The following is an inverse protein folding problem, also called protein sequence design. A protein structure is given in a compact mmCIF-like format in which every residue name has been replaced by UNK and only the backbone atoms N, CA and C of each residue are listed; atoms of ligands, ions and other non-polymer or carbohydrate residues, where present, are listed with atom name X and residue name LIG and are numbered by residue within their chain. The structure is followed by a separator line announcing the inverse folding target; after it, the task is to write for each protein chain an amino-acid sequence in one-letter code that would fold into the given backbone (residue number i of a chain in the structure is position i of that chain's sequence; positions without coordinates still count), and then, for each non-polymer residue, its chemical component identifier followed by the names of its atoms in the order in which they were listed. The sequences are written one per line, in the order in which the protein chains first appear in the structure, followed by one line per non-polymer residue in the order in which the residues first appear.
data_IF_701001217695
#
_entry.id   IF_701001217695
#
_cell.length_a   1.000
_cell.length_b   1.000
_cell.length_c   1.000
_cell.angle_alpha   90.00
_cell.angle_beta   90.00
_cell.angle_gamma   90.00
#
_symmetry.space_group_name_H-M   'P 1'
#
loop_
_entity.id
_entity.type
_entity.pdbx_description
1 polymer ?
#
# COMPACT_ATOMS: atom_id res chain seq x y z
N UNK A 1 21.43 -10.27 -4.32
CA UNK A 1 19.62 -10.83 -4.14
C UNK A 1 19.24 -10.02 -3.07
N UNK A 2 20.29 -10.47 -1.85
CA UNK A 2 19.40 -10.12 -0.28
C UNK A 2 19.57 -8.45 -0.61
N UNK A 3 20.82 -7.32 -1.01
CA UNK A 3 20.71 -6.27 -0.90
C UNK A 3 19.97 -5.61 -1.93
N UNK A 4 19.69 -5.83 -2.69
CA UNK A 4 18.59 -5.97 -3.67
C UNK A 4 17.10 -6.06 -3.43
N UNK A 5 16.64 -7.11 -2.68
CA UNK A 5 15.18 -7.25 -1.95
C UNK A 5 15.09 -6.10 -0.56
N UNK A 6 16.48 -5.89 -0.08
CA UNK A 6 16.41 -4.45 0.75
C UNK A 6 16.43 -2.96 0.33
N UNK A 7 16.77 -2.93 -0.84
CA UNK A 7 16.75 -2.01 -1.66
C UNK A 7 14.96 -1.59 -2.13
N UNK A 8 15.00 -2.36 -2.84
CA UNK A 8 13.07 -2.57 -3.21
C UNK A 8 12.13 -2.26 -2.00
N UNK A 9 12.31 -3.22 -0.61
CA UNK A 9 11.79 -2.88 0.48
C UNK A 9 12.05 -1.29 0.90
N UNK A 10 13.15 -1.14 0.81
CA UNK A 10 13.14 0.30 1.25
C UNK A 10 12.31 1.37 0.21
N UNK A 11 12.66 1.07 -1.07
CA UNK A 11 11.48 1.86 -2.09
C UNK A 11 11.07 1.33 -2.97
N UNK A 12 9.78 0.95 -2.22
CA UNK A 12 8.95 -0.43 -3.45
C UNK A 12 8.21 0.09 -4.71
N UNK A 13 8.56 -0.56 -5.79
CA UNK A 13 7.54 0.24 -6.93
C UNK A 13 6.06 0.44 -6.82
N UNK A 14 5.02 0.77 -7.24
CA UNK A 14 3.79 0.62 -6.97
C UNK A 14 3.14 -0.53 -7.07
N UNK A 15 4.09 -1.35 -7.79
CA UNK A 15 3.39 -3.13 -8.07
C UNK A 15 4.56 -3.83 -7.60
N UNK A 16 4.45 -5.26 -6.94
CA UNK A 16 5.29 -6.05 -6.77
C UNK A 16 4.14 -7.59 -7.57
N UNK A 17 5.25 -8.06 -7.78
CA UNK A 17 4.82 -9.65 -8.11
C UNK A 17 5.62 -10.84 -8.12
N UNK A 18 5.23 -11.48 -7.33
CA UNK A 18 6.21 -13.09 -6.51
C UNK A 18 5.74 -14.14 -7.03
N UNK A 19 6.17 -14.98 -7.60
CA UNK A 19 6.36 -16.61 -7.57
C UNK A 19 6.73 -17.40 -6.43
N UNK A 20 5.52 -17.47 -5.63
CA UNK A 20 5.69 -17.88 -4.18
C UNK A 20 6.16 -19.62 -3.96
N UNK A 21 6.39 -20.10 -5.35
CA UNK A 21 7.19 -21.85 -5.23
C UNK A 21 8.14 -21.31 -5.35
N UNK A 22 8.57 -20.17 -6.54
CA UNK A 22 9.97 -20.56 -7.15
C UNK A 22 11.12 -19.68 -6.20
N UNK A 23 10.26 -18.68 -5.77
CA UNK A 23 10.54 -17.67 -4.78
C UNK A 23 9.73 -17.35 -3.38
N UNK A 24 10.26 -18.01 -2.40
CA UNK A 24 8.73 -18.13 -1.31
C UNK A 24 9.40 -16.82 -0.19
N UNK A 25 10.27 -16.21 -0.81
CA UNK A 25 11.15 -15.39 0.41
C UNK A 25 10.64 -13.71 -0.63
N UNK A 26 10.38 -13.50 -1.26
CA UNK A 26 9.90 -12.37 -2.70
C UNK A 26 11.34 -11.77 -2.42
N UNK A 27 11.79 -12.37 -3.14
CA UNK A 27 13.66 -11.59 -3.33
C UNK A 27 13.38 -11.32 -4.91
N UNK A 28 12.97 -11.62 -5.70
CA UNK A 28 12.30 -11.54 -7.35
C UNK A 28 11.76 -10.93 -7.56
N UNK A 29 11.33 -9.78 -7.71
CA UNK A 29 9.69 -9.05 -7.88
C UNK A 29 9.97 -9.42 -9.84
N UNK A 30 8.69 -9.66 -9.91
CA UNK A 30 8.30 -10.57 -11.32
C UNK A 30 7.46 -9.37 -12.16
N UNK A 31 6.98 -8.08 -11.82
CA UNK A 31 6.48 -7.02 -11.81
C UNK A 31 6.77 -6.44 -13.48
N UNK A 32 5.84 -6.31 -14.37
CA UNK A 32 5.83 -5.40 -15.38
C UNK A 32 6.99 -6.48 -16.38
N UNK A 33 7.00 -8.20 -15.88
CA UNK A 33 7.55 -8.96 -17.33
C UNK A 33 6.37 -9.34 -18.13
N UNK A 34 6.77 -9.24 -19.26
CA UNK A 34 5.97 -9.11 -20.66
C UNK A 34 5.26 -10.50 -20.83
N UNK A 35 6.00 -11.83 -20.14
CA UNK A 35 5.55 -13.65 -20.32
C UNK A 35 4.50 -13.42 -18.89
N UNK A 36 4.65 -12.33 -18.32
CA UNK A 36 3.89 -12.60 -16.57
C UNK A 36 2.50 -11.28 -16.95
N UNK A 37 2.45 -10.69 -18.10
CA UNK A 37 1.22 -9.71 -17.81
C UNK A 37 0.12 -10.21 -17.68
N UNK A 38 -0.23 -11.30 -18.23
CA UNK A 38 -1.10 -12.00 -18.27
C UNK A 38 -2.20 -12.39 -16.48
N UNK A 39 -1.01 -12.90 -15.83
CA UNK A 39 -0.63 -12.86 -14.22
C UNK A 39 -0.97 -11.93 -13.69
N UNK A 40 -0.04 -11.16 -13.78
CA UNK A 40 -0.56 -9.73 -13.25
C UNK A 40 -1.72 -9.22 -13.40
N UNK A 41 -2.30 -9.24 -14.81
CA UNK A 41 -3.82 -8.51 -14.99
C UNK A 41 -4.72 -9.21 -13.97
N UNK A 42 -4.59 -10.36 -14.49
CA UNK A 42 -5.68 -11.52 -13.68
C UNK A 42 -5.55 -10.97 -12.07
N UNK A 43 -4.69 -11.16 -11.43
CA UNK A 43 -4.13 -11.07 -10.11
C UNK A 43 -4.29 -9.20 -9.67
N UNK A 44 -4.47 -8.56 -9.95
CA UNK A 44 -4.78 -6.99 -10.11
C UNK A 44 -5.92 -6.70 -10.33
N UNK A 45 -6.92 -7.45 -11.21
CA UNK A 45 -8.24 -7.47 -11.15
C UNK A 45 -9.09 -7.97 -10.20
N UNK A 46 -8.78 -9.11 -9.72
CA UNK A 46 -9.29 -10.06 -8.23
C UNK A 46 -8.76 -9.09 -6.90
N UNK A 47 -7.45 -8.60 -6.74
CA UNK A 47 -7.79 -7.33 -5.97
C UNK A 47 -8.47 -6.12 -6.08
N UNK A 48 -8.76 -5.76 -7.08
CA UNK A 48 -9.62 -4.79 -7.01
C UNK A 48 -11.11 -5.16 -7.60
N UNK A 49 -11.04 -6.17 -7.61
CA UNK A 49 -12.93 -6.82 -7.14
C UNK A 49 -13.17 -7.02 -5.92
N UNK A 50 -12.10 -7.14 -5.17
CA UNK A 50 -12.04 -7.80 -3.76
C UNK A 50 -12.18 -6.61 -2.98
N UNK A 51 -11.72 -5.73 -3.34
CA UNK A 51 -11.81 -3.91 -2.46
C UNK A 51 -13.18 -3.07 -2.89
N UNK A 52 -13.47 -3.18 -3.88
CA UNK A 52 -14.99 -3.12 -4.22
C UNK A 52 -15.94 -3.78 -3.46
N UNK A 53 -16.00 -4.86 -3.23
CA UNK A 53 -16.50 -5.93 -2.89
C UNK A 53 -16.97 -6.05 -0.91
N UNK A 54 -15.49 -5.45 -0.47
CA UNK A 54 -15.50 -5.60 0.95
C UNK A 54 -15.74 -3.92 1.31
N UNK A 55 -16.22 -2.70 -0.05
CA UNK A 55 -16.16 -1.66 0.70
C UNK A 55 -15.22 -1.14 0.92
N UNK A 56 -14.21 -1.31 0.53
CA UNK A 56 -12.69 -0.63 0.51
C UNK A 56 -12.73 1.27 0.12
N UNK A 57 -12.81 1.81 1.12
CA UNK A 57 -12.73 3.21 1.18
C UNK A 57 -11.38 4.09 -0.31
N UNK A 58 -10.64 3.52 0.04
CA UNK A 58 -9.53 3.61 -0.55
C UNK A 58 -9.53 3.40 -1.71
N UNK A 59 -10.69 2.63 -2.64
CA UNK A 59 -10.83 2.50 -3.79
C UNK A 59 -11.19 4.15 -4.51
N UNK A 60 -12.01 4.88 -3.67
CA UNK A 60 -11.72 5.85 -4.29
C UNK A 60 -10.74 7.06 -4.43
N UNK A 61 -10.42 7.75 -5.45
CA UNK A 61 -9.38 8.23 -5.34
C UNK A 61 -9.18 9.66 -4.83
N UNK A 62 -9.99 10.52 -3.98
CA UNK A 62 -10.25 11.42 -3.57
C UNK A 62 -9.98 10.82 -1.56
N UNK A 63 -10.61 10.08 -1.41
CA UNK A 63 -10.33 9.81 -0.28
C UNK A 63 -9.20 8.83 0.18
N UNK A 64 -8.53 8.26 -0.66
CA UNK A 64 -6.91 7.52 -1.23
C UNK A 64 -5.82 8.83 -1.02
N UNK A 65 -6.23 10.07 -1.80
CA UNK A 65 -5.45 11.32 -1.46
C UNK A 65 -5.44 11.72 -0.24
N UNK A 66 -6.76 12.52 0.23
CA UNK A 66 -6.83 12.54 1.83
C UNK A 66 -6.15 12.12 2.60
N UNK A 67 -6.51 10.45 2.42
CA UNK A 67 -5.36 9.64 3.50
C UNK A 67 -4.01 9.45 3.60
N UNK A 68 -3.58 9.84 2.59
CA UNK A 68 -1.83 9.61 2.06
C UNK A 68 -1.74 10.99 2.17
N UNK A 69 -1.75 12.14 2.46
CA UNK A 69 -2.04 13.58 2.69
C UNK A 69 -1.65 13.68 4.41
N UNK A 70 -2.64 12.85 4.97
CA UNK A 70 -2.54 13.00 6.36
C UNK A 70 -1.38 12.02 6.58
N UNK A 71 -1.31 10.81 6.61
CA UNK A 71 -0.14 10.33 6.53
C UNK A 71 1.41 10.87 6.38
N UNK A 72 1.27 11.53 5.44
CA UNK A 72 2.79 12.43 5.00
C UNK A 72 2.78 13.64 5.86
N UNK A 73 1.80 14.37 6.11
CA UNK A 73 1.74 15.26 7.18
C UNK A 73 2.38 14.93 8.94
N UNK A 74 1.88 13.85 8.71
CA UNK A 74 2.40 13.14 10.54
C UNK A 74 3.69 12.96 10.08
N UNK A 75 4.16 11.63 9.02
CA UNK A 75 5.17 11.75 8.83
C UNK A 75 6.34 12.86 8.39
N UNK A 76 6.10 14.08 7.83
CA UNK A 76 6.68 15.54 8.30
C UNK A 76 6.94 15.61 9.48
N UNK A 77 6.31 15.80 10.35
CA UNK A 77 6.71 16.07 11.84
C UNK A 77 7.84 16.23 12.35
N UNK A 78 8.08 17.33 13.01
CA UNK A 78 9.68 16.89 13.91
C UNK A 78 9.32 17.41 15.34
N UNK A 79 10.08 16.54 16.42
CA UNK A 79 11.11 15.23 15.82
C UNK A 79 9.57 14.27 15.13
N UNK A 80 10.45 13.26 14.30
CA UNK A 80 10.19 11.76 14.26
C UNK A 80 9.18 10.94 15.12
N UNK A 81 7.53 11.04 14.44
CA UNK A 81 6.61 10.25 15.33
C UNK A 81 6.36 10.95 17.05
N UNK A 82 6.19 12.58 16.10
CA UNK A 82 6.00 13.48 17.17
C UNK A 82 4.63 13.38 17.66
N UNK A 83 3.95 13.38 17.05
CA UNK A 83 1.93 12.81 16.90
C UNK A 83 1.43 12.01 17.89
N UNK A 84 2.63 11.14 18.15
CA UNK A 84 2.45 10.23 18.99
C UNK A 84 2.55 10.50 21.21
N UNK A 85 3.21 11.91 20.81
CA UNK A 85 3.29 12.42 22.64
C UNK A 85 2.39 13.89 22.51
N UNK A 86 1.84 13.84 21.03
CA UNK A 86 0.67 15.04 21.60
C UNK A 86 -0.89 14.11 21.94
N UNK A 87 -0.72 14.72 23.12
CA UNK A 87 -2.15 13.77 24.16
C UNK A 87 -3.72 14.47 22.82
N UNK A 88 -3.20 15.84 22.30
CA UNK A 88 -4.83 16.25 21.88
C UNK A 88 -4.52 15.53 20.39
N UNK A 89 -3.65 14.66 19.81
CA UNK A 89 -3.28 14.80 18.52
C UNK A 89 -4.37 13.25 17.50
N UNK A 90 -4.87 13.42 17.43
CA UNK A 90 -6.55 12.86 16.42
C UNK A 90 -6.16 12.55 15.06
N UNK A 91 -6.12 11.68 14.36
CA UNK A 91 -6.05 11.18 13.02
C UNK A 91 -7.66 11.17 12.19
N UNK A 92 -7.96 12.45 11.47
CA UNK A 92 -8.94 12.93 10.91
C UNK A 92 -9.31 11.83 9.93
N UNK A 93 -8.57 11.06 9.40
CA UNK A 93 -9.26 10.07 8.68
C UNK A 93 -10.43 9.09 9.52
N UNK A 94 -10.57 8.78 11.12
CA UNK A 94 -11.27 8.34 11.39
C UNK A 94 -12.57 8.86 11.56
N UNK A 95 -12.74 10.05 10.81
CA UNK A 95 -14.07 10.97 10.97
C UNK A 95 -14.89 10.50 9.30
N UNK A 96 -14.31 10.04 8.68
CA UNK A 96 -14.64 9.84 7.30
C UNK A 96 -14.28 8.59 6.66
N UNK A 97 -13.50 7.35 7.15
CA UNK A 97 -13.21 5.95 7.08
C UNK A 97 -14.09 5.53 7.60
N UNK A 98 -15.15 5.23 7.80
CA UNK A 98 -16.51 4.55 7.96
C UNK A 98 -15.86 3.08 8.00
N UNK A 99 -16.00 2.21 8.51
CA UNK A 99 -16.17 0.86 7.90
C UNK A 99 -17.56 0.80 7.62
N UNK A 100 -17.80 -0.33 6.25
CA UNK A 100 -19.07 -0.50 5.97
C UNK A 100 -20.01 -1.12 7.51
N UNK A 101 -21.01 -0.97 7.64
CA UNK A 101 -22.04 -1.49 8.68
C UNK A 101 -22.10 -3.00 8.31
#
# INVERSE_FOLDING_TARGET
LIQKAYATYHNPPPVELYDLQADPYEFKNLANKPKLAAVQKRLHSRLRDWQRDTGDPLVDAAALKRYTTEIDEAAALKPPLSYRRDKNFRWRYLDWMKPKP
#
